data_IF_906290915928
#
_entry.id   IF_906290915928
#
_cell.length_a   1.000
_cell.length_b   1.000
_cell.length_c   1.000
_cell.angle_alpha   90.00
_cell.angle_beta   90.00
_cell.angle_gamma   90.00
#
_symmetry.space_group_name_H-M   'P 1'
#
loop_
_entity.id
_entity.type
_entity.pdbx_description
1 polymer ?
#
# COMPACT_ATOMS: atom_id res chain seq x y z
N UNK A 1 42.14 20.76 23.53
CA UNK A 1 42.54 20.60 22.49
C UNK A 1 41.04 20.28 21.71
N UNK A 2 40.02 20.58 22.42
CA UNK A 2 38.62 20.33 21.91
C UNK A 2 38.17 21.43 21.64
N UNK A 3 38.21 21.97 20.47
CA UNK A 3 37.54 23.38 19.99
C UNK A 3 37.50 23.62 17.96
N UNK A 4 37.14 22.90 17.77
CA UNK A 4 36.07 23.17 16.28
C UNK A 4 35.67 21.81 15.79
N UNK A 5 34.70 21.52 16.97
CA UNK A 5 32.91 20.46 16.25
C UNK A 5 31.64 21.72 15.73
N UNK A 6 31.48 21.51 14.39
CA UNK A 6 31.05 21.93 13.54
C UNK A 6 29.62 21.84 13.70
N UNK A 7 28.60 22.96 13.90
CA UNK A 7 27.28 22.52 14.40
C UNK A 7 26.63 21.33 13.58
N UNK A 8 27.01 21.20 12.18
CA UNK A 8 26.15 20.18 11.45
C UNK A 8 27.03 18.81 12.19
N UNK A 9 28.05 19.01 12.67
CA UNK A 9 28.73 16.92 13.41
C UNK A 9 27.69 17.13 14.38
N UNK A 10 27.14 18.08 15.48
CA UNK A 10 26.40 17.28 16.69
C UNK A 10 25.33 17.26 15.92
N UNK A 11 24.76 18.34 15.02
CA UNK A 11 23.32 16.96 14.59
C UNK A 11 23.64 15.70 13.86
N UNK A 12 24.54 15.67 13.18
CA UNK A 12 24.99 14.33 12.59
C UNK A 12 25.11 13.16 13.75
N UNK A 13 25.52 13.19 15.01
CA UNK A 13 25.93 12.08 16.22
C UNK A 13 24.38 12.04 16.66
N UNK A 14 23.30 12.98 16.82
CA UNK A 14 22.76 12.69 17.50
C UNK A 14 21.34 12.07 16.77
N UNK A 15 21.27 12.50 15.50
CA UNK A 15 20.61 11.71 14.07
C UNK A 15 21.29 9.94 13.89
N UNK A 16 22.20 10.06 13.76
CA UNK A 16 22.98 8.60 13.96
C UNK A 16 23.22 8.52 15.29
N UNK A 17 22.75 8.54 16.21
CA UNK A 17 22.84 8.10 17.69
C UNK A 17 22.41 6.45 17.73
N UNK A 18 23.30 5.45 17.82
CA UNK A 18 22.98 4.22 17.50
C UNK A 18 21.61 3.23 18.52
N UNK A 19 20.89 4.16 19.44
CA UNK A 19 19.25 4.26 19.73
C UNK A 19 18.47 4.58 18.51
N UNK A 20 18.93 5.49 17.70
CA UNK A 20 17.85 6.30 16.54
C UNK A 20 17.94 5.39 15.69
N UNK A 21 18.94 4.53 15.13
CA UNK A 21 19.77 3.75 14.32
C UNK A 21 18.56 2.35 14.14
N UNK A 22 18.76 1.97 15.72
CA UNK A 22 18.18 0.80 16.36
C UNK A 22 16.68 0.88 16.29
N UNK A 23 16.03 1.73 16.99
CA UNK A 23 15.15 2.26 16.88
C UNK A 23 14.09 2.26 16.21
N UNK A 24 14.58 3.11 14.98
CA UNK A 24 14.24 3.35 13.45
C UNK A 24 14.01 1.96 12.61
N UNK A 25 15.67 0.98 12.78
CA UNK A 25 15.36 -0.18 12.42
C UNK A 25 14.71 -1.30 13.28
N UNK A 26 14.44 -1.55 13.93
CA UNK A 26 13.74 -2.33 15.25
C UNK A 26 12.30 -1.83 14.76
N UNK A 27 12.02 -0.25 14.48
CA UNK A 27 10.26 -0.12 13.72
C UNK A 27 9.83 -0.66 12.39
N UNK A 28 11.18 -0.47 11.98
CA UNK A 28 10.95 -0.66 10.12
C UNK A 28 11.03 -2.42 9.95
N UNK A 29 11.60 -3.28 10.76
CA UNK A 29 11.73 -4.80 10.81
C UNK A 29 10.44 -5.28 11.55
N UNK A 30 9.72 -4.47 12.70
CA UNK A 30 8.38 -5.29 13.18
C UNK A 30 7.52 -5.00 12.37
N UNK A 31 7.43 -3.56 11.97
CA UNK A 31 6.11 -3.37 11.20
C UNK A 31 6.10 -4.78 10.02
N UNK A 32 7.11 -4.92 8.85
CA UNK A 32 7.29 -5.57 8.28
C UNK A 32 6.44 -6.73 8.60
N UNK A 33 7.43 -7.25 9.74
CA UNK A 33 7.43 -9.06 10.12
C UNK A 33 5.83 -9.04 10.82
N UNK A 34 5.23 -8.45 11.37
CA UNK A 34 3.81 -8.16 12.35
C UNK A 34 2.53 -8.52 10.46
N UNK A 35 2.80 -7.41 9.48
CA UNK A 35 2.71 -7.58 8.22
C UNK A 35 2.22 -8.66 7.68
N UNK A 36 3.66 -9.29 7.48
CA UNK A 36 3.65 -10.71 6.91
C UNK A 36 3.30 -11.40 7.37
N UNK A 37 3.56 -11.55 9.22
CA UNK A 37 2.66 -12.38 9.72
C UNK A 37 1.18 -12.80 9.77
N UNK A 38 0.51 -11.49 9.65
CA UNK A 38 -1.10 -11.40 9.46
C UNK A 38 -1.27 -11.74 8.05
N UNK A 39 -0.67 -11.53 7.11
CA UNK A 39 -0.91 -11.66 5.70
C UNK A 39 -0.63 -13.50 5.44
N UNK A 40 0.63 -13.80 5.69
CA UNK A 40 0.50 -15.25 5.27
C UNK A 40 0.04 -16.33 6.14
N UNK A 41 -0.63 -15.52 7.52
CA UNK A 41 -2.06 -16.76 7.87
C UNK A 41 -3.00 -17.20 7.51
N UNK A 42 -4.00 -15.92 6.81
CA UNK A 42 -5.22 -16.19 5.81
C UNK A 42 -4.59 -16.71 4.22
N UNK A 43 -5.15 -17.78 4.04
CA UNK A 43 -4.53 -18.64 2.17
C UNK A 43 -5.19 -17.04 1.73
N UNK A 44 -6.27 -16.53 2.04
CA UNK A 44 -6.89 -15.48 0.97
C UNK A 44 -6.46 -14.06 0.86
N UNK A 45 -5.24 -13.99 1.53
CA UNK A 45 -4.69 -12.43 1.56
C UNK A 45 -4.53 -11.62 0.25
N UNK A 46 -3.78 -12.68 -0.83
CA UNK A 46 -3.72 -12.34 -1.81
C UNK A 46 -5.56 -11.09 -3.05
N UNK A 47 -6.39 -12.36 -2.05
CA UNK A 47 -7.84 -11.33 -2.59
C UNK A 47 -7.96 -10.08 -2.16
N UNK A 48 -8.05 -10.20 -0.77
CA UNK A 48 -7.97 -9.03 -0.07
C UNK A 48 -7.05 -8.12 -0.53
N UNK A 49 -5.72 -7.75 -1.11
CA UNK A 49 -4.84 -7.42 -1.73
C UNK A 49 -5.54 -6.76 -2.91
N UNK A 50 -5.87 -7.81 -3.59
CA UNK A 50 -6.57 -7.16 -4.72
C UNK A 50 -7.88 -6.33 -4.67
N UNK A 51 -8.75 -6.86 -3.69
CA UNK A 51 -9.38 -5.65 -3.25
C UNK A 51 -9.31 -4.31 -3.11
N UNK A 52 -8.09 -4.02 -2.00
CA UNK A 52 -7.49 -3.08 -1.67
C UNK A 52 -6.82 -2.31 -3.05
N UNK A 53 -6.16 -2.62 -3.97
CA UNK A 53 -5.90 -2.22 -4.78
C UNK A 53 -6.80 -1.59 -5.75
N UNK A 54 -8.42 -2.56 -5.85
CA UNK A 54 -9.03 -2.04 -6.79
C UNK A 54 -10.01 -0.89 -6.15
N UNK A 55 -9.96 -0.54 -4.68
CA UNK A 55 -10.58 0.93 -3.92
C UNK A 55 -9.60 1.68 -3.78
N UNK A 56 -8.54 1.05 -3.28
CA UNK A 56 -7.43 2.17 -2.95
C UNK A 56 -6.35 2.99 -3.41
N UNK A 57 -6.16 2.34 -4.93
CA UNK A 57 -5.02 2.62 -5.63
C UNK A 57 -6.02 3.19 -7.29
N UNK A 58 -6.75 2.33 -7.50
CA UNK A 58 -6.94 2.56 -9.02
C UNK A 58 -8.10 4.27 -9.06
N UNK A 59 -9.22 4.40 -7.92
CA UNK A 59 -9.26 5.60 -7.83
C UNK A 59 -8.62 7.02 -7.91
N UNK A 60 -7.49 7.05 -6.72
CA UNK A 60 -6.66 8.05 -6.66
C UNK A 60 -5.81 8.16 -8.10
N UNK A 61 -5.02 6.56 -8.74
CA UNK A 61 -4.49 6.97 -10.04
C UNK A 61 -5.08 7.91 -11.38
N UNK A 62 -6.69 7.69 -11.02
CA UNK A 62 -7.43 8.13 -12.39
C UNK A 62 -7.84 9.65 -11.34
N UNK A 63 -7.97 9.96 -10.22
CA UNK A 63 -8.21 11.39 -10.01
C UNK A 63 -7.14 12.33 -10.04
N UNK A 64 -5.97 12.25 -9.39
CA UNK A 64 -4.34 12.73 -9.58
C UNK A 64 -4.40 13.18 -10.75
N UNK A 65 -4.12 12.81 -12.31
CA UNK A 65 -3.84 13.41 -13.36
C UNK A 65 -4.76 14.39 -13.25
N UNK A 66 -6.29 14.23 -13.85
CA UNK A 66 -7.16 15.31 -13.55
C UNK A 66 -7.14 16.41 -13.01
N UNK A 67 -6.65 16.11 -11.94
CA UNK A 67 -6.56 17.59 -10.50
C UNK A 67 -5.30 18.47 -11.04
N UNK A 68 -4.05 17.47 -10.97
CA UNK A 68 -2.95 18.09 -11.44
C UNK A 68 -2.95 18.65 -12.51
N UNK A 69 -3.06 18.38 -14.00
CA UNK A 69 -3.13 18.98 -14.74
C UNK A 69 -4.22 19.51 -15.25
N UNK A 70 -4.61 20.84 -14.38
CA UNK A 70 -5.53 21.79 -14.62
C UNK A 70 -5.78 22.33 -16.67
N UNK A 71 -6.63 21.38 -17.36
CA UNK A 71 -7.10 21.95 -18.47
C UNK A 71 -7.22 23.24 -18.84
N UNK A 72 -6.69 23.97 -19.48
CA UNK A 72 -7.03 24.67 -20.54
C UNK A 72 -7.65 23.69 -21.61
N UNK A 73 -8.69 23.58 -21.84
CA UNK A 73 -10.02 23.17 -23.11
C UNK A 73 -9.74 21.73 -23.70
N UNK A 74 -10.06 20.78 -23.44
CA UNK A 74 -10.15 18.90 -24.11
C UNK A 74 -9.27 18.73 -25.32
N UNK A 75 -8.35 18.26 -24.38
CA UNK A 75 -7.15 17.24 -25.00
C UNK A 75 -7.38 16.02 -24.96
N UNK A 76 -7.30 15.40 -26.43
CA UNK A 76 -7.63 14.22 -26.20
C UNK A 76 -7.32 12.92 -24.98
N UNK A 77 -5.84 13.55 -24.31
CA UNK A 77 -5.25 13.16 -23.32
C UNK A 77 -6.77 12.88 -21.89
N UNK A 78 -7.27 13.97 -21.96
CA UNK A 78 -8.65 13.85 -20.94
C UNK A 78 -9.34 12.87 -21.49
N UNK A 79 -9.63 12.95 -22.45
CA UNK A 79 -10.71 11.54 -22.83
C UNK A 79 -10.19 10.36 -22.59
N UNK A 80 -8.46 9.94 -23.06
CA UNK A 80 -8.05 8.88 -22.94
C UNK A 80 -8.34 8.20 -21.36
N UNK A 81 -7.85 9.26 -20.33
CA UNK A 81 -7.30 8.74 -19.04
C UNK A 81 -8.88 8.64 -18.37
N UNK A 82 -10.01 9.23 -18.80
CA UNK A 82 -11.84 8.66 -18.53
C UNK A 82 -11.89 7.72 -18.85
N UNK A 83 -11.66 7.01 -20.34
CA UNK A 83 -12.22 5.86 -20.79
C UNK A 83 -11.12 4.64 -20.23
N UNK A 84 -10.12 4.93 -19.78
CA UNK A 84 -9.27 3.92 -19.34
C UNK A 84 -9.67 3.97 -17.50
N UNK A 85 -10.20 5.08 -16.60
CA UNK A 85 -10.97 5.04 -15.54
C UNK A 85 -11.87 4.53 -15.60
N UNK A 86 -12.59 4.86 -16.26
CA UNK A 86 -14.39 3.47 -16.34
C UNK A 86 -13.63 2.12 -16.69
N UNK A 87 -12.81 1.96 -17.55
CA UNK A 87 -12.52 0.11 -17.93
C UNK A 87 -11.77 -0.05 -16.38
N UNK A 88 -11.35 0.71 -16.18
CA UNK A 88 -10.48 0.34 -14.63
C UNK A 88 -11.36 -0.01 -13.94
N UNK A 89 -12.14 0.57 -13.40
CA UNK A 89 -13.49 0.77 -12.49
C UNK A 89 -14.18 -0.59 -12.26
N UNK A 90 -14.90 -0.73 -14.00
CA UNK A 90 -15.76 -1.87 -14.06
C UNK A 90 -14.70 -3.41 -13.80
N UNK A 91 -13.46 -2.99 -14.27
CA UNK A 91 -12.65 -4.42 -13.95
C UNK A 91 -12.95 -4.61 -12.17
N UNK A 92 -12.44 -3.16 -11.67
CA UNK A 92 -12.41 -3.48 -9.77
C UNK A 92 -13.29 -4.29 -9.35
N UNK A 93 -14.58 -3.67 -9.76
CA UNK A 93 -15.66 -3.98 -9.36
C UNK A 93 -15.92 -5.60 -9.43
N UNK A 94 -15.57 -6.25 -11.21
CA UNK A 94 -15.42 -7.89 -10.87
C UNK A 94 -14.81 -8.47 -10.12
N UNK A 95 -13.53 -7.91 -10.33
CA UNK A 95 -12.01 -8.21 -9.43
C UNK A 95 -12.68 -8.57 -8.04
N UNK A 96 -13.19 -7.12 -7.65
CA UNK A 96 -13.90 -7.30 -6.10
C UNK A 96 -14.85 -8.24 -5.70
N UNK A 97 -16.04 -8.64 -6.79
CA UNK A 97 -17.04 -9.66 -6.63
C UNK A 97 -16.28 -11.23 -6.71
N UNK A 98 -15.34 -11.10 -7.69
CA UNK A 98 -14.20 -12.38 -7.67
C UNK A 98 -13.41 -12.77 -6.38
N UNK A 99 -13.01 -12.02 -5.94
CA UNK A 99 -12.17 -11.45 -4.74
C UNK A 99 -12.97 -12.19 -3.22
N UNK A 100 -13.90 -11.84 -3.12
CA UNK A 100 -15.11 -12.09 -2.19
C UNK A 100 -15.32 -13.46 -2.15
N UNK A 101 -16.19 -13.85 -3.76
CA UNK A 101 -16.27 -15.38 -4.04
C UNK A 101 -15.01 -16.36 -3.28
N UNK A 102 -13.97 -15.91 -3.57
CA UNK A 102 -12.85 -16.75 -3.66
C UNK A 102 -12.25 -16.70 -1.93
N UNK A 103 -12.37 -15.52 -1.23
CA UNK A 103 -12.25 -15.36 -0.04
C UNK A 103 -13.57 -16.42 0.73
N UNK A 104 -14.56 -16.54 0.43
CA UNK A 104 -15.87 -17.15 0.96
C UNK A 104 -15.79 -18.63 0.54
N UNK A 105 -15.09 -18.91 -0.49
CA UNK A 105 -14.58 -20.58 -0.70
C UNK A 105 -13.48 -20.89 0.08
N UNK A 106 -12.58 -20.08 0.02
CA UNK A 106 -11.19 -20.43 0.93
C UNK A 106 -11.79 -20.24 2.65
N UNK A 107 -12.45 -19.30 2.66
CA UNK A 107 -12.87 -19.39 4.14
C UNK A 107 -13.74 -20.84 4.68
N UNK A 108 -14.34 -21.49 3.74
CA UNK A 108 -15.28 -22.36 4.16
C UNK A 108 -14.41 -23.78 4.13
N UNK A 109 -13.10 -23.92 3.20
CA UNK A 109 -12.48 -24.96 3.47
C UNK A 109 -11.39 -24.60 4.36
N UNK A 110 -10.80 -23.21 4.69
CA UNK A 110 -9.96 -22.93 6.18
C UNK A 110 -10.70 -23.61 7.20
N UNK A 111 -10.21 -24.65 7.33
CA UNK A 111 -10.94 -24.77 9.16
C UNK A 111 -9.44 -24.42 9.91
N UNK A 112 -9.83 -23.45 10.10
CA UNK A 112 -8.62 -22.69 11.59
C UNK A 112 -8.89 -23.44 13.09
N UNK A 113 -9.64 -24.07 12.86
CA UNK A 113 -9.74 -25.41 13.98
C UNK A 113 -10.24 -26.69 12.99
N UNK A 114 -9.43 -27.29 12.47
CA UNK A 114 -9.64 -28.77 12.20
C UNK A 114 -9.22 -29.43 13.17
N UNK A 115 -9.89 -29.54 14.24
CA UNK A 115 -9.67 -30.93 15.25
C UNK A 115 -8.84 -30.79 16.43
N UNK A 116 -9.30 -30.21 17.58
CA UNK A 116 -9.15 -30.86 18.39
C UNK A 116 -10.37 -31.49 19.06
#
# INVERSE_FOLDING_TARGET
MECSRTPLQIRRKKEFAARNVILRAFSRSSSVIIATTITAMPPFFGDINSLIGAFGFIPPDFILPVVFFKPSKRSIIFWLNVTIAMVFSAIGIIAAVAAVRQIVLDAKTYRLFANV
#
